data_IF_314180283632
#
_entry.id   IF_314180283632
#
_cell.length_a   1.000
_cell.length_b   1.000
_cell.length_c   1.000
_cell.angle_alpha   90.00
_cell.angle_beta   90.00
_cell.angle_gamma   90.00
#
_symmetry.space_group_name_H-M   'P 1'
#
loop_
_entity.id
_entity.type
_entity.pdbx_description
1 polymer ?
#
# COMPACT_ATOMS: atom_id res chain seq x y z
N UNK A 1 9.57 -19.32 21.42
CA UNK A 1 10.70 -18.36 20.42
C UNK A 1 11.50 -17.75 21.10
N UNK A 2 13.20 -17.79 20.45
CA UNK A 2 14.25 -17.58 21.03
C UNK A 2 14.39 -16.20 20.42
N UNK A 3 14.43 -15.03 21.41
CA UNK A 3 14.75 -13.76 21.14
C UNK A 3 16.06 -12.95 19.87
N UNK A 4 17.35 -14.19 20.00
CA UNK A 4 18.09 -13.81 18.78
C UNK A 4 17.64 -14.16 17.74
N UNK A 5 16.85 -15.39 17.38
CA UNK A 5 16.51 -15.89 15.92
C UNK A 5 15.58 -14.33 15.58
N UNK A 6 14.36 -13.84 16.45
CA UNK A 6 13.79 -12.90 15.89
C UNK A 6 14.40 -12.25 15.14
N UNK A 7 15.51 -11.22 16.28
CA UNK A 7 16.45 -10.32 15.25
C UNK A 7 17.06 -10.10 13.76
N UNK A 8 17.15 -11.68 14.07
CA UNK A 8 17.59 -12.23 13.04
C UNK A 8 17.08 -11.86 11.87
N UNK A 9 15.78 -12.63 11.43
CA UNK A 9 14.27 -12.48 10.71
C UNK A 9 14.02 -11.25 10.58
N UNK A 10 14.07 -9.96 11.27
CA UNK A 10 13.75 -8.69 11.11
C UNK A 10 14.70 -7.77 10.60
N UNK A 11 16.11 -8.13 10.66
CA UNK A 11 16.88 -8.09 9.97
C UNK A 11 16.85 -8.37 8.44
N UNK A 12 17.07 -9.55 8.43
CA UNK A 12 16.83 -10.21 6.56
C UNK A 12 15.62 -9.55 5.86
N UNK A 13 13.94 -9.41 6.85
CA UNK A 13 13.33 -8.74 5.82
C UNK A 13 13.95 -7.49 5.77
N UNK A 14 14.56 -6.47 6.40
CA UNK A 14 14.12 -5.33 6.64
C UNK A 14 15.51 -5.07 5.17
N UNK A 15 16.53 -5.97 5.38
CA UNK A 15 17.70 -5.95 4.11
C UNK A 15 16.96 -5.97 2.44
N UNK A 16 16.09 -7.15 2.71
CA UNK A 16 15.08 -7.53 1.53
C UNK A 16 14.28 -6.17 0.95
N UNK A 17 13.55 -5.68 1.93
CA UNK A 17 12.44 -4.91 2.31
C UNK A 17 13.48 -3.51 1.01
N UNK A 18 14.64 -3.23 1.89
CA UNK A 18 15.40 -1.95 1.18
C UNK A 18 16.29 -2.36 -0.46
N UNK A 19 16.45 -3.66 -0.12
CA UNK A 19 17.07 -3.90 -2.11
C UNK A 19 15.51 -3.88 -2.78
N UNK A 20 14.65 -4.44 -2.63
CA UNK A 20 13.73 -4.21 -3.80
C UNK A 20 13.34 -2.82 -4.03
N UNK A 21 12.99 -1.82 -2.23
CA UNK A 21 12.97 0.02 -2.82
C UNK A 21 13.72 0.82 -3.56
N UNK A 22 15.42 -0.04 -3.58
CA UNK A 22 16.69 -0.06 -4.26
C UNK A 22 16.30 -0.05 -5.87
N UNK A 23 15.56 -0.99 -5.82
CA UNK A 23 15.64 -1.78 -7.29
C UNK A 23 14.40 -0.76 -8.12
N UNK A 24 13.95 -0.60 -7.47
CA UNK A 24 12.40 0.15 -7.97
C UNK A 24 12.88 1.54 -8.14
N UNK A 25 13.85 2.25 -7.79
CA UNK A 25 14.15 3.19 -8.10
C UNK A 25 14.54 3.68 -9.42
N UNK A 26 15.26 2.46 -10.46
CA UNK A 26 15.59 2.37 -11.59
C UNK A 26 14.70 1.72 -12.68
N UNK A 27 13.37 0.68 -12.40
CA UNK A 27 13.31 -0.45 -12.58
C UNK A 27 11.93 -0.50 -12.14
N UNK A 28 10.69 -0.66 -12.91
CA UNK A 28 9.64 -1.11 -12.60
C UNK A 28 9.37 -2.67 -11.53
N UNK A 29 8.59 -2.84 -10.88
CA UNK A 29 8.49 -3.61 -9.91
C UNK A 29 8.54 -4.82 -10.72
N UNK A 30 7.84 -5.46 -12.10
CA UNK A 30 7.69 -6.46 -12.76
C UNK A 30 8.56 -7.01 -13.56
N UNK A 31 9.87 -6.16 -13.73
CA UNK A 31 11.39 -6.27 -14.18
C UNK A 31 12.10 -6.82 -13.00
N UNK A 32 11.89 -6.52 -12.15
CA UNK A 32 12.70 -7.22 -10.91
C UNK A 32 12.61 -8.28 -10.87
N UNK A 33 13.84 -9.52 -10.62
CA UNK A 33 13.77 -10.86 -10.09
C UNK A 33 14.19 -10.94 -8.66
N UNK A 34 13.81 -12.19 -8.14
CA UNK A 34 14.19 -12.51 -6.84
C UNK A 34 15.80 -12.19 -6.77
N UNK A 35 16.81 -13.08 -7.87
CA UNK A 35 17.95 -12.91 -7.93
C UNK A 35 18.54 -11.61 -8.38
N UNK A 36 17.48 -10.46 -8.51
CA UNK A 36 18.27 -9.09 -8.25
C UNK A 36 18.01 -8.77 -6.64
N UNK A 37 16.75 -9.30 -5.98
CA UNK A 37 16.44 -8.49 -4.89
C UNK A 37 18.39 -9.42 -3.88
N UNK A 38 17.94 -10.67 -3.86
CA UNK A 38 19.14 -11.25 -3.45
C UNK A 38 20.55 -10.87 -3.36
N UNK A 39 20.94 -10.67 -4.56
CA UNK A 39 21.99 -9.88 -4.83
C UNK A 39 22.05 -8.63 -3.98
N UNK A 40 21.38 -7.29 -4.31
CA UNK A 40 21.18 -6.24 -3.58
C UNK A 40 20.90 -6.56 -2.28
N UNK A 41 20.60 -7.53 -1.34
CA UNK A 41 20.49 -7.91 -0.67
C UNK A 41 21.33 -8.34 0.70
N UNK A 42 22.35 -8.72 -0.14
CA UNK A 42 23.49 -9.52 0.34
C UNK A 42 23.19 -10.91 0.92
N UNK A 43 22.36 -11.63 0.13
CA UNK A 43 21.70 -12.76 0.55
C UNK A 43 21.55 -13.82 0.17
N UNK A 44 21.70 -14.90 0.48
CA UNK A 44 21.25 -16.17 -0.58
C UNK A 44 19.55 -16.44 -0.85
N UNK A 45 19.56 -17.16 -2.11
CA UNK A 45 18.10 -17.41 -2.43
C UNK A 45 17.09 -17.87 -1.30
N UNK A 46 17.90 -19.09 -0.78
CA UNK A 46 17.50 -19.74 0.31
C UNK A 46 17.18 -19.06 1.25
N UNK A 47 17.62 -17.87 2.06
CA UNK A 47 17.33 -16.96 3.20
C UNK A 47 16.44 -15.82 2.72
N UNK A 48 15.91 -15.57 0.95
CA UNK A 48 14.64 -14.99 0.59
C UNK A 48 13.58 -15.90 0.78
N UNK A 49 13.79 -17.20 0.39
CA UNK A 49 12.83 -18.36 0.62
C UNK A 49 12.19 -18.46 2.11
N UNK A 50 12.94 -18.29 2.99
CA UNK A 50 12.65 -18.83 4.43
C UNK A 50 11.44 -17.53 4.70
N UNK A 51 11.41 -16.32 4.25
CA UNK A 51 10.48 -15.03 4.16
C UNK A 51 9.38 -14.86 3.30
N UNK A 52 9.83 -15.29 2.23
CA UNK A 52 8.70 -15.25 1.07
C UNK A 52 8.71 -16.20 -0.40
N UNK A 53 7.32 -16.21 -0.65
CA UNK A 53 7.57 -17.59 -1.64
C UNK A 53 7.66 -17.03 -2.86
N UNK A 54 8.07 -15.56 -3.55
CA UNK A 54 8.46 -15.19 -4.50
C UNK A 54 8.62 -13.58 -4.46
N UNK A 55 8.50 -13.11 -5.20
CA UNK A 55 8.54 -11.10 -5.35
C UNK A 55 6.91 -10.93 -5.06
N UNK A 56 6.08 -11.30 -5.47
CA UNK A 56 4.53 -10.99 -5.31
C UNK A 56 4.31 -11.14 -3.96
N UNK A 57 4.53 -12.43 -3.27
CA UNK A 57 4.18 -12.53 -1.64
C UNK A 57 5.10 -11.23 -1.13
N UNK A 58 6.65 -11.23 -1.51
CA UNK A 58 7.14 -10.07 -0.89
C UNK A 58 6.08 -8.21 -1.12
N UNK A 59 5.98 -8.36 -2.09
CA UNK A 59 5.08 -6.90 -2.58
C UNK A 59 3.83 -7.14 -1.57
N UNK A 60 3.18 -7.85 -1.84
CA UNK A 60 1.72 -7.83 -1.05
C UNK A 60 1.62 -8.02 0.69
N UNK A 61 2.96 -8.83 1.64
CA UNK A 61 3.37 -8.33 2.56
C UNK A 61 3.68 -6.73 3.32
N UNK A 62 4.20 -6.13 2.35
CA UNK A 62 4.42 -4.66 2.60
C UNK A 62 3.14 -4.09 1.79
N UNK A 63 2.41 -4.41 0.97
CA UNK A 63 0.95 -3.85 0.87
C UNK A 63 0.04 -4.05 2.10
N UNK A 64 0.30 -5.11 2.97
CA UNK A 64 -0.26 -5.39 4.04
C UNK A 64 -0.25 -4.46 5.47
N UNK A 65 1.53 -4.61 5.72
CA UNK A 65 2.22 -3.85 6.45
C UNK A 65 1.58 -2.46 6.11
N UNK A 66 1.48 -1.89 4.88
CA UNK A 66 1.18 -0.37 4.93
C UNK A 66 -0.16 -0.13 5.08
N UNK A 67 -1.18 -0.59 4.59
CA UNK A 67 -2.53 -0.63 4.83
C UNK A 67 -3.14 -0.98 6.61
N UNK A 68 -2.15 -1.45 7.14
CA UNK A 68 -2.47 -1.90 9.02
C UNK A 68 -1.91 -0.80 9.21
N UNK A 69 -0.90 0.22 8.79
CA UNK A 69 -0.23 1.69 9.41
C UNK A 69 -1.51 2.61 8.92
N UNK A 70 -2.03 2.68 7.92
CA UNK A 70 -3.22 3.46 6.93
C UNK A 70 -4.04 3.50 7.77
N UNK A 71 -4.60 2.17 7.83
CA UNK A 71 -5.96 1.96 8.64
C UNK A 71 -5.77 2.64 9.89
N UNK A 72 -5.17 2.61 10.95
CA UNK A 72 -4.91 3.66 12.19
C UNK A 72 -5.74 4.97 11.76
N UNK A 73 -5.27 5.68 10.94
CA UNK A 73 -5.79 7.08 10.69
C UNK A 73 -7.56 7.08 10.37
N UNK A 74 -8.28 6.26 10.48
CA UNK A 74 -9.45 6.15 10.04
C UNK A 74 -10.33 6.56 11.39
N UNK A 75 -9.28 6.50 12.85
CA UNK A 75 -9.65 7.42 14.24
C UNK A 75 -10.17 8.76 14.19
N UNK A 76 -9.02 9.64 13.35
CA UNK A 76 -9.01 11.01 13.27
C UNK A 76 -10.77 11.25 12.63
N UNK A 77 -11.13 10.53 11.58
CA UNK A 77 -12.52 10.31 11.14
C UNK A 77 -13.71 10.21 11.83
N UNK A 78 -13.57 11.04 13.15
CA UNK A 78 -15.33 10.77 14.15
C UNK A 78 -16.44 12.49 13.65
N UNK A 79 -17.19 12.37 14.26
CA UNK A 79 -18.49 12.93 13.63
C UNK A 79 -18.11 14.72 13.75
N UNK A 80 -17.71 14.91 14.55
CA UNK A 80 -16.77 16.18 15.23
C UNK A 80 -16.38 16.80 13.91
N UNK A 81 -15.35 15.88 13.90
CA UNK A 81 -14.06 16.59 12.88
C UNK A 81 -14.93 16.41 11.60
N UNK A 82 -15.27 15.66 11.20
CA UNK A 82 -16.27 15.73 9.51
C UNK A 82 -17.15 16.28 9.77
N UNK A 83 -17.89 17.08 10.61
CA UNK A 83 -18.74 17.92 10.57
C UNK A 83 -18.15 19.49 10.67
N UNK A 84 -16.90 19.53 11.74
CA UNK A 84 -16.21 20.83 11.41
C UNK A 84 -15.94 20.97 9.91
N UNK A 85 -14.87 19.78 9.26
CA UNK A 85 -14.32 20.28 7.89
C UNK A 85 -15.32 20.60 7.27
N UNK A 86 -16.75 20.14 7.27
CA UNK A 86 -17.87 20.60 6.26
C UNK A 86 -17.87 21.75 6.40
N UNK A 87 -18.04 22.64 7.24
CA UNK A 87 -18.22 23.77 7.89
C UNK A 87 -17.23 25.34 7.31
N UNK A 88 -15.82 24.30 7.93
CA UNK A 88 -14.53 25.33 7.32
C UNK A 88 -14.37 25.19 6.05
N UNK A 89 -14.35 24.11 5.25
CA UNK A 89 -14.18 24.09 3.59
C UNK A 89 -13.00 23.39 3.66
N UNK A 90 -12.34 22.09 5.33
CA UNK A 90 -11.09 22.35 5.95
C UNK A 90 -11.12 20.58 4.81
N UNK A 91 -9.74 20.31 4.86
CA UNK A 91 -9.75 18.88 4.60
C UNK A 91 -10.16 18.17 4.98
N UNK A 92 -10.38 16.79 5.00
CA UNK A 92 -11.12 15.30 5.86
C UNK A 92 -10.07 15.28 7.03
N UNK A 93 -10.40 15.21 8.01
CA UNK A 93 -9.31 15.26 8.98
C UNK A 93 -7.94 13.91 8.83
N UNK A 94 -8.05 12.88 8.80
CA UNK A 94 -7.41 11.79 8.43
C UNK A 94 -6.34 12.46 7.10
N UNK A 95 -7.05 13.04 6.35
CA UNK A 95 -5.74 13.25 4.97
C UNK A 95 -4.97 13.73 5.81
N UNK A 96 -4.36 14.89 6.29
CA UNK A 96 -3.10 14.99 7.10
C UNK A 96 -1.80 13.83 7.23
N UNK A 97 -2.51 13.35 8.23
CA UNK A 97 -2.07 11.83 8.83
C UNK A 97 -1.16 10.65 7.92
N UNK A 98 -2.12 10.65 6.80
CA UNK A 98 -2.01 9.93 5.20
C UNK A 98 -1.27 10.18 4.62
N UNK A 99 -1.36 11.14 4.22
CA UNK A 99 -0.42 12.39 3.27
C UNK A 99 1.46 12.06 4.25
N UNK A 100 0.92 12.54 5.31
CA UNK A 100 2.37 12.38 6.09
C UNK A 100 2.98 10.93 6.76
N UNK A 101 1.92 9.91 6.12
CA UNK A 101 3.11 8.34 6.08
C UNK A 101 3.65 8.56 4.85
N UNK A 102 2.35 8.98 3.92
CA UNK A 102 2.95 8.97 1.92
C UNK A 102 4.31 9.05 2.15
N UNK A 103 4.31 10.58 2.47
CA UNK A 103 5.74 10.86 2.53
C UNK A 103 6.80 10.79 3.21
N UNK A 104 6.36 9.82 4.29
CA UNK A 104 7.12 9.38 4.95
C UNK A 104 7.89 7.75 4.40
N UNK A 105 6.95 7.39 3.47
CA UNK A 105 7.39 5.74 3.08
C UNK A 105 7.21 6.08 1.71
N UNK A 106 7.99 7.28 1.30
CA UNK A 106 8.15 7.42 -0.47
C UNK A 106 7.67 6.07 -1.20
N UNK A 107 9.05 5.44 -0.63
CA UNK A 107 9.85 4.37 -1.23
C UNK A 107 9.24 3.35 -1.85
N UNK A 108 8.07 2.86 -0.33
CA UNK A 108 6.92 2.04 -0.85
C UNK A 108 5.85 2.46 -1.87
N UNK A 109 5.66 4.16 -1.77
CA UNK A 109 4.50 4.26 -2.60
C UNK A 109 5.23 4.51 -3.98
N UNK A 110 6.48 4.70 -4.63
CA UNK A 110 6.99 4.92 -5.49
C UNK A 110 7.13 3.06 -5.86
N UNK A 111 7.18 2.54 -5.51
CA UNK A 111 7.22 0.92 -6.06
C UNK A 111 6.14 0.60 -6.63
N UNK A 112 5.06 0.81 -5.87
CA UNK A 112 4.05 0.15 -5.97
C UNK A 112 3.31 1.08 -6.82
N UNK A 113 3.13 2.14 -7.18
CA UNK A 113 2.71 2.90 -8.34
C UNK A 113 3.13 2.89 -9.35
N UNK A 114 4.53 2.33 -9.84
CA UNK A 114 5.34 1.55 -10.87
C UNK A 114 4.90 -0.07 -11.24
N UNK A 115 4.03 -0.32 -10.08
CA UNK A 115 3.90 -2.02 -10.42
C UNK A 115 2.19 -2.27 -10.80
N UNK A 116 2.50 -2.79 -11.60
CA UNK A 116 1.13 -3.92 -11.93
C UNK A 116 -0.13 -4.19 -10.73
N UNK A 117 0.68 -4.13 -9.50
CA UNK A 117 -0.33 -4.23 -8.12
C UNK A 117 -1.22 -3.04 -7.54
N UNK A 118 -0.92 -1.74 -8.06
CA UNK A 118 -0.85 -0.83 -7.80
C UNK A 118 -2.79 -0.39 -7.56
N UNK A 119 -3.46 -0.95 -8.39
CA UNK A 119 -4.90 -1.21 -8.32
C UNK A 119 -5.10 -1.80 -7.62
N UNK A 120 -4.70 -3.07 -7.45
CA UNK A 120 -5.38 -3.92 -5.86
C UNK A 120 -4.97 -3.00 -4.89
N UNK A 121 -4.14 -2.36 -4.35
CA UNK A 121 -3.58 -1.85 -3.14
C UNK A 121 -4.76 -0.61 -3.33
N UNK A 122 -4.84 0.03 -4.22
CA UNK A 122 -5.78 1.35 -3.99
C UNK A 122 -7.23 0.96 -3.77
N UNK A 123 -7.69 -0.36 -3.96
CA UNK A 123 -8.83 -0.61 -3.90
C UNK A 123 -9.24 -1.28 -2.60
N UNK A 124 -7.88 -2.05 -1.80
CA UNK A 124 -8.17 -2.68 -0.08
C UNK A 124 -7.86 -1.40 0.62
N UNK A 125 -7.22 -0.16 -0.07
CA UNK A 125 -6.77 1.11 0.51
C UNK A 125 -8.97 1.86 0.60
N UNK A 126 -8.93 1.82 -0.36
CA UNK A 126 -10.74 2.42 -0.01
C UNK A 126 -11.66 1.91 0.52
N UNK A 127 -11.19 0.52 0.42
CA UNK A 127 -12.23 -0.51 1.59
C UNK A 127 -12.16 0.00 2.76
N UNK A 128 -11.00 0.19 3.29
CA UNK A 128 -10.70 0.51 4.34
C UNK A 128 -11.04 1.83 4.73
N UNK A 129 -11.34 2.60 4.25
CA UNK A 129 -11.85 4.04 4.82
C UNK A 129 -13.55 4.20 3.93
N UNK A 130 -13.94 3.71 3.01
CA UNK A 130 -15.27 4.26 2.40
C UNK A 130 -16.55 3.81 3.63
N UNK A 131 -16.53 2.12 4.25
CA UNK A 131 -17.56 2.29 5.26
C UNK A 131 -17.43 3.57 6.32
N UNK A 132 -16.51 3.79 6.66
CA UNK A 132 -16.29 4.84 7.72
C UNK A 132 -17.23 6.37 6.72
N UNK A 133 -16.88 6.94 6.05
CA UNK A 133 -17.08 7.55 5.30
C UNK A 133 -18.48 7.59 5.37
N UNK A 134 -19.31 6.76 4.85
CA UNK A 134 -20.74 6.34 4.16
C UNK A 134 -21.48 6.66 5.81
N UNK A 135 -20.57 6.16 7.16
CA UNK A 135 -21.45 6.13 8.45
C UNK A 135 -21.35 7.66 8.98
N UNK A 136 -20.78 8.39 8.24
CA UNK A 136 -20.21 9.77 8.56
C UNK A 136 -20.71 10.93 7.67
N UNK A 137 -21.35 10.84 6.37
CA UNK A 137 -21.25 11.60 5.56
C UNK A 137 -22.39 10.56 4.93
N UNK A 138 -23.70 11.09 5.24
CA UNK A 138 -24.81 10.16 4.22
C UNK A 138 -24.95 10.11 2.89
N UNK A 139 -24.66 11.38 2.14
CA UNK A 139 -24.14 11.70 0.79
C UNK A 139 -23.27 11.40 0.33
N UNK A 140 -22.24 10.21 1.04
CA UNK A 140 -20.83 10.28 0.01
C UNK A 140 -21.38 9.06 -0.61
N UNK A 141 -21.35 9.65 -1.97
CA UNK A 141 -21.53 8.29 -2.90
C UNK A 141 -19.75 8.78 -3.42
N UNK A 142 -19.08 7.49 -3.32
CA UNK A 142 -17.42 7.64 -4.40
C UNK A 142 -18.24 8.00 -5.90
N UNK A 143 -17.33 9.11 -6.31
CA UNK A 143 -17.09 9.25 -7.99
C UNK A 143 -17.04 7.71 -8.78
N UNK A 144 -17.40 8.07 -9.57
CA UNK A 144 -17.34 7.10 -11.27
C UNK A 144 -15.89 6.47 -11.26
N UNK A 145 -14.80 7.54 -10.74
CA UNK A 145 -13.29 6.63 -10.91
C UNK A 145 -13.04 5.92 -9.62
N UNK A 146 -13.59 6.38 -8.11
CA UNK A 146 -13.37 5.93 -7.08
C UNK A 146 -14.26 4.40 -6.96
N UNK A 147 -15.74 4.02 -7.73
CA UNK A 147 -16.25 3.25 -8.11
C UNK A 147 -15.56 2.27 -9.10
N UNK A 148 -14.95 2.66 -10.07
CA UNK A 148 -14.24 2.02 -11.32
C UNK A 148 -13.09 1.24 -10.39
N UNK A 149 -12.15 2.08 -9.48
CA UNK A 149 -11.31 1.53 -8.61
C UNK A 149 -12.09 0.64 -7.52
N UNK A 150 -12.74 0.98 -6.46
CA UNK A 150 -13.60 0.09 -6.25
C UNK A 150 -14.18 -1.01 -6.62
N UNK A 151 -14.53 -1.49 -7.78
CA UNK A 151 -15.32 -2.52 -8.28
C UNK A 151 -14.26 -3.35 -9.29
N UNK A 152 -12.72 -2.83 -9.12
CA UNK A 152 -11.62 -3.56 -9.70
C UNK A 152 -11.73 -3.46 -11.29
N UNK A 153 -12.57 -2.37 -11.52
CA UNK A 153 -12.88 -2.30 -13.24
C UNK A 153 -11.32 -1.12 -13.33
N UNK A 154 -10.77 -1.31 -14.53
CA UNK A 154 -9.43 -0.11 -15.00
C UNK A 154 -9.95 1.04 -16.22
N UNK A 155 -9.95 1.90 -15.98
CA UNK A 155 -9.72 2.62 -17.16
C UNK A 155 -7.82 3.21 -17.28
N UNK A 156 -8.20 2.64 -18.86
CA UNK A 156 -6.49 3.12 -19.43
C UNK A 156 -7.23 4.43 -20.64
N UNK A 157 -6.16 4.93 -20.88
CA UNK A 157 -6.89 6.16 -22.20
C UNK A 157 -7.09 5.02 -23.70
N UNK A 158 -7.33 3.41 -23.50
CA UNK A 158 -7.45 2.70 -24.33
C UNK A 158 -8.92 1.77 -24.19
N UNK A 159 -10.02 2.25 -22.62
CA UNK A 159 -10.86 1.82 -22.57
C UNK A 159 -11.18 1.15 -20.98
N UNK A 160 -11.83 0.33 -20.76
CA UNK A 160 -12.63 -0.21 -19.39
C UNK A 160 -12.22 -1.70 -19.09
N UNK A 161 -11.43 -2.04 -18.51
CA UNK A 161 -11.32 -3.64 -17.88
C UNK A 161 -11.35 -4.40 -16.49
N UNK A 162 -11.87 -5.41 -16.56
CA UNK A 162 -11.92 -6.17 -15.55
C UNK A 162 -10.20 -6.85 -14.64
N UNK A 163 -10.26 -6.28 -12.95
CA UNK A 163 -8.84 -6.89 -12.76
C UNK A 163 -9.43 -8.15 -12.14
N UNK A 164 -9.80 -8.87 -11.83
CA UNK A 164 -10.29 -10.45 -11.61
C UNK A 164 -10.22 -11.31 -12.52
N UNK A 165 -8.36 -11.66 -12.32
CA UNK A 165 -7.69 -12.67 -13.23
C UNK A 165 -6.89 -13.52 -12.19
#
# INVERSE_FOLDING_TARGET
MDKKSDLRTIRTKESIKKALYKLAEDKSFDEISVTDITKKAMINRSTFYLHYRDKEDLLQSLCDETLHELKKYKSYLTKEAVFQCRRSGAPLPHLVPVLSYIEKNSDFFNTILKSSAKYSFFIDLSKEFIPRLKSLIPDFEPDETALIYGSGIMITSTGIYSANG
#
